data_IF_978712554306
#
_entry.id   IF_978712554306
#
_cell.length_a   1.000
_cell.length_b   1.000
_cell.length_c   1.000
_cell.angle_alpha   90.00
_cell.angle_beta   90.00
_cell.angle_gamma   90.00
#
_symmetry.space_group_name_H-M   'P 1'
#
loop_
_entity.id
_entity.type
_entity.pdbx_description
1 polymer ?
#
# COMPACT_ATOMS: atom_id res chain seq x y z
N UNK A 1 -8.67 12.50 -7.85
CA UNK A 1 -7.43 11.66 -6.37
C UNK A 1 -8.67 12.16 -5.29
N UNK A 2 -9.00 11.60 -4.37
CA UNK A 2 -9.84 11.87 -2.78
C UNK A 2 -8.79 12.34 -2.10
N UNK A 3 -9.78 13.44 -1.53
CA UNK A 3 -9.24 14.06 -0.08
C UNK A 3 -8.06 13.71 0.21
N UNK A 4 -8.28 12.72 0.79
CA UNK A 4 -7.34 11.15 1.94
C UNK A 4 -6.25 11.28 0.75
N UNK A 5 -6.27 10.56 -0.33
CA UNK A 5 -4.96 10.50 -0.97
C UNK A 5 -3.90 12.11 -1.41
N UNK A 6 -4.51 13.51 -1.25
CA UNK A 6 -4.08 14.71 -1.32
C UNK A 6 -3.52 15.00 -0.18
N UNK A 7 -3.98 14.30 1.25
CA UNK A 7 -4.09 14.58 2.97
C UNK A 7 -2.03 13.90 3.15
N UNK A 8 -2.39 12.52 2.38
CA UNK A 8 -1.54 11.36 2.29
C UNK A 8 -0.55 11.68 1.69
N UNK A 9 -0.44 12.54 0.51
CA UNK A 9 0.64 13.25 -0.52
C UNK A 9 1.25 14.28 -0.06
N UNK A 10 0.50 15.09 0.78
CA UNK A 10 0.89 16.34 1.19
C UNK A 10 1.70 16.04 2.65
N UNK A 11 1.65 14.87 3.05
CA UNK A 11 2.19 14.55 4.58
C UNK A 11 3.38 13.81 4.48
N UNK A 12 3.47 12.91 3.32
CA UNK A 12 4.68 12.68 2.05
C UNK A 12 5.61 13.95 1.89
N UNK A 13 5.22 14.56 1.03
CA UNK A 13 5.76 16.08 0.98
C UNK A 13 6.32 17.25 1.75
N UNK A 14 5.58 16.72 2.77
CA UNK A 14 6.27 17.41 3.95
C UNK A 14 7.54 17.43 4.91
N UNK A 15 7.32 15.78 4.75
CA UNK A 15 8.40 14.72 5.67
C UNK A 15 9.98 15.05 4.79
N UNK A 16 9.51 15.10 3.51
CA UNK A 16 10.54 14.88 2.58
C UNK A 16 11.68 16.18 2.45
N UNK A 17 10.49 17.54 2.78
CA UNK A 17 10.93 18.67 2.76
C UNK A 17 11.43 19.40 4.39
N UNK A 18 11.59 18.05 5.10
CA UNK A 18 12.03 18.56 6.65
C UNK A 18 10.89 19.56 7.45
N UNK A 19 9.76 19.73 6.90
CA UNK A 19 9.38 20.92 7.41
C UNK A 19 8.03 20.08 8.48
N UNK A 20 8.24 20.38 9.79
CA UNK A 20 7.33 19.70 11.24
C UNK A 20 5.67 19.72 11.01
N UNK A 21 5.59 18.68 10.67
CA UNK A 21 3.82 18.64 9.91
C UNK A 21 3.05 18.73 12.04
N UNK A 22 3.73 19.59 12.66
CA UNK A 22 2.92 19.75 14.13
C UNK A 22 2.85 21.23 13.91
N UNK A 23 1.87 22.00 13.66
CA UNK A 23 1.15 23.36 14.23
C UNK A 23 0.34 24.19 13.48
N UNK A 24 -0.59 23.63 12.97
CA UNK A 24 -1.55 24.06 12.10
C UNK A 24 -3.00 23.94 12.47
N UNK A 25 -3.22 23.03 13.60
CA UNK A 25 -4.88 22.96 13.64
C UNK A 25 -4.67 23.59 15.11
N UNK A 26 -5.21 24.70 15.32
CA UNK A 26 -5.87 25.35 16.80
C UNK A 26 -7.21 24.89 16.92
N UNK A 27 -7.80 24.15 16.66
CA UNK A 27 -9.28 23.97 17.10
C UNK A 27 -9.93 22.67 16.86
N UNK A 28 -10.59 22.30 17.99
CA UNK A 28 -11.06 21.06 17.91
C UNK A 28 -11.86 20.64 16.51
N UNK A 29 -12.64 22.03 16.53
CA UNK A 29 -13.50 21.41 15.15
C UNK A 29 -12.69 20.99 13.86
N UNK A 30 -11.53 21.63 13.78
CA UNK A 30 -11.03 21.01 12.38
C UNK A 30 -10.47 19.18 12.77
N UNK A 31 -9.86 19.33 13.80
CA UNK A 31 -9.87 17.75 14.01
C UNK A 31 -10.69 16.56 13.59
N UNK A 32 -12.21 17.26 14.00
CA UNK A 32 -13.47 16.37 14.12
C UNK A 32 -13.96 16.58 12.59
N UNK A 33 -13.60 17.19 11.57
CA UNK A 33 -13.91 17.43 10.21
C UNK A 33 -13.43 16.49 9.45
N UNK A 34 -11.71 15.98 9.84
CA UNK A 34 -11.31 15.08 9.44
C UNK A 34 -11.59 13.92 9.95
N UNK A 35 -12.20 13.61 11.05
CA UNK A 35 -13.06 12.02 11.93
C UNK A 35 -14.03 12.08 10.74
N UNK A 36 -14.63 13.18 10.14
CA UNK A 36 -16.16 12.74 9.62
C UNK A 36 -15.80 12.25 8.06
N UNK A 37 -14.94 13.39 7.28
CA UNK A 37 -14.80 13.04 6.43
C UNK A 37 -13.85 11.68 5.80
N UNK A 38 -12.81 11.38 6.86
CA UNK A 38 -12.43 9.51 6.77
C UNK A 38 -13.74 8.38 7.26
N UNK A 39 -14.99 8.59 7.58
CA UNK A 39 -15.47 7.92 7.76
C UNK A 39 -16.69 7.88 6.60
N UNK A 40 -17.02 9.15 5.94
CA UNK A 40 -18.13 9.14 4.56
C UNK A 40 -19.24 9.01 5.17
N UNK A 41 -19.18 9.87 6.60
CA UNK A 41 -20.04 10.26 6.95
C UNK A 41 -21.06 11.26 7.15
N UNK A 42 -21.70 11.95 6.58
CA UNK A 42 -22.55 13.22 6.14
C UNK A 42 -22.33 14.11 7.49
N UNK A 43 -22.25 15.15 7.61
CA UNK A 43 -21.48 16.12 8.64
C UNK A 43 -22.36 16.18 10.17
N UNK A 44 -23.64 16.23 9.61
CA UNK A 44 -25.10 16.35 10.34
C UNK A 44 -25.26 14.97 11.13
N UNK A 45 -24.18 13.79 10.79
CA UNK A 45 -25.14 12.61 11.39
C UNK A 45 -23.77 12.37 12.48
N UNK A 46 -22.46 12.82 11.93
CA UNK A 46 -21.26 12.98 13.17
C UNK A 46 -21.53 13.85 14.48
N UNK A 47 -22.69 14.67 14.24
CA UNK A 47 -23.23 15.81 15.74
C UNK A 47 -23.63 14.94 16.83
N UNK A 48 -24.15 13.93 16.39
CA UNK A 48 -25.06 13.04 17.59
C UNK A 48 -24.09 12.56 18.78
N UNK A 49 -24.37 13.23 20.08
CA UNK A 49 -23.69 12.55 20.91
C UNK A 49 -24.34 11.47 21.73
N UNK A 50 -23.59 10.16 21.89
CA UNK A 50 -24.11 9.22 22.09
C UNK A 50 -23.60 9.16 24.08
N UNK A 51 -25.21 10.04 24.66
CA UNK A 51 -24.91 11.19 25.90
C UNK A 51 -26.27 10.28 26.21
N UNK A 52 -27.45 9.26 26.39
CA UNK A 52 -28.37 9.31 27.17
C UNK A 52 -29.14 8.00 27.25
N UNK A 53 -27.88 7.24 27.34
CA UNK A 53 -28.36 5.91 27.75
C UNK A 53 -29.26 5.92 29.12
N UNK A 54 -30.54 6.45 29.15
CA UNK A 54 -31.47 7.09 30.16
C UNK A 54 -32.48 5.15 29.69
N UNK A 55 -32.59 4.67 30.98
CA UNK A 55 -33.28 3.24 31.21
C UNK A 55 -34.74 3.49 30.43
N UNK A 56 -35.11 2.64 29.88
CA UNK A 56 -36.85 2.02 29.40
C UNK A 56 -36.36 1.47 28.51
N UNK A 57 -37.50 0.58 27.96
CA UNK A 57 -38.39 -0.04 26.60
C UNK A 57 -37.88 -0.79 25.97
N UNK A 58 -38.02 -2.15 25.98
CA UNK A 58 -37.71 -3.38 25.24
C UNK A 58 -38.62 -2.92 23.61
N UNK A 59 -38.29 -3.38 22.59
CA UNK A 59 -38.81 -3.81 21.45
C UNK A 59 -38.69 -2.99 20.20
N UNK A 60 -37.51 -2.81 19.26
CA UNK A 60 -37.65 -2.23 18.37
C UNK A 60 -36.16 -3.29 17.81
N UNK A 61 -36.80 -4.08 17.21
CA UNK A 61 -36.54 -4.91 16.03
C UNK A 61 -35.34 -4.27 14.90
N UNK A 62 -34.27 -5.20 15.22
CA UNK A 62 -33.77 -6.37 14.44
C UNK A 62 -34.26 -5.93 12.96
N UNK A 63 -33.81 -4.95 12.62
CA UNK A 63 -34.14 -4.15 10.85
C UNK A 63 -32.77 -3.35 11.13
N UNK A 64 -31.25 -3.18 11.58
CA UNK A 64 -30.26 -2.89 11.24
C UNK A 64 -29.29 -4.07 10.34
N UNK A 65 -30.02 -4.01 9.30
CA UNK A 65 -29.47 -4.84 8.18
C UNK A 65 -28.03 -4.39 8.36
N UNK A 66 -27.07 -4.84 8.62
CA UNK A 66 -25.86 -5.65 7.80
C UNK A 66 -25.43 -4.65 6.16
N UNK A 67 -25.25 -3.42 6.55
CA UNK A 67 -24.51 -2.43 5.78
C UNK A 67 -23.28 -2.81 6.39
N UNK A 68 -22.41 -4.07 6.36
CA UNK A 68 -21.04 -3.88 6.63
C UNK A 68 -20.29 -3.13 4.92
N UNK A 69 -20.46 -1.84 5.30
CA UNK A 69 -19.42 -0.58 4.50
C UNK A 69 -18.37 -1.26 4.48
N UNK A 70 -18.19 -2.04 3.45
CA UNK A 70 -16.23 -2.16 3.24
C UNK A 70 -16.15 -0.81 3.06
N UNK A 71 -15.40 -0.19 3.44
CA UNK A 71 -14.44 0.89 2.63
C UNK A 71 -13.36 0.07 2.68
N UNK A 72 -13.04 0.62 0.83
CA UNK A 72 -11.71 -0.14 0.43
C UNK A 72 -10.76 1.09 0.41
N UNK A 73 -9.59 0.97 1.12
CA UNK A 73 -8.64 1.93 1.13
C UNK A 73 -7.28 1.80 0.29
N UNK A 74 -7.02 2.55 -0.79
CA UNK A 74 -6.03 2.21 -1.74
C UNK A 74 -4.82 3.18 -1.20
N UNK A 75 -3.67 2.25 -1.14
CA UNK A 75 -2.37 3.10 -1.14
C UNK A 75 -1.35 2.49 -2.26
N UNK A 76 -1.01 3.09 -2.95
CA UNK A 76 0.30 3.08 -4.50
C UNK A 76 1.54 4.13 -3.62
N UNK A 77 2.57 3.04 -3.48
CA UNK A 77 3.91 3.59 -3.19
C UNK A 77 4.88 2.45 -3.84
N UNK A 78 6.27 3.13 -3.71
CA UNK A 78 7.36 2.26 -3.82
C UNK A 78 7.85 1.43 -2.82
N UNK A 79 8.13 0.43 -2.71
CA UNK A 79 8.46 -0.31 -1.42
C UNK A 79 9.46 0.56 -0.36
N UNK A 80 10.74 1.17 -1.06
CA UNK A 80 11.05 2.28 -0.19
C UNK A 80 10.54 3.22 0.86
N UNK A 81 9.29 3.94 0.08
CA UNK A 81 8.53 4.84 0.85
C UNK A 81 7.46 3.95 1.48
N UNK A 82 7.44 2.68 1.70
CA UNK A 82 6.33 2.30 3.05
C UNK A 82 7.11 1.74 3.91
N UNK A 83 8.64 2.04 3.90
CA UNK A 83 9.50 1.63 4.82
C UNK A 83 9.61 2.90 5.39
N UNK A 84 8.81 3.63 5.68
CA UNK A 84 8.58 5.23 5.97
C UNK A 84 8.20 5.25 7.44
N UNK A 85 8.13 5.77 8.31
CA UNK A 85 7.94 6.21 9.90
C UNK A 85 6.06 6.49 9.77
N UNK A 86 5.44 6.91 8.86
CA UNK A 86 4.56 7.32 8.69
C UNK A 86 3.56 5.71 8.11
N UNK A 87 4.08 5.34 7.40
CA UNK A 87 3.37 4.30 6.43
C UNK A 87 3.45 2.96 7.65
N UNK A 88 4.80 3.19 8.30
CA UNK A 88 4.80 1.86 9.16
C UNK A 88 4.43 1.89 10.13
N UNK A 89 3.68 3.14 10.59
CA UNK A 89 3.19 2.95 11.59
C UNK A 89 1.54 3.26 11.94
N UNK A 90 1.11 3.87 10.75
CA UNK A 90 -0.63 4.27 10.89
C UNK A 90 -1.24 3.09 9.76
N UNK A 91 0.20 3.05 8.42
CA UNK A 91 -1.08 1.93 7.11
C UNK A 91 -2.25 0.61 8.49
N UNK A 92 -2.41 0.51 7.79
CA UNK A 92 -3.64 -0.78 8.53
C UNK A 92 -4.19 -0.78 10.15
N UNK A 93 -4.17 0.42 10.47
CA UNK A 93 -4.27 0.55 12.10
C UNK A 93 -6.19 0.48 12.07
N UNK A 94 -6.56 0.78 11.12
CA UNK A 94 -8.47 0.86 11.14
C UNK A 94 -8.77 -0.47 10.12
N UNK A 95 -7.73 -1.05 9.71
CA UNK A 95 -8.08 -2.20 8.50
C UNK A 95 -8.37 -3.71 9.60
N UNK A 96 -9.22 -4.16 8.67
CA UNK A 96 -9.61 -5.71 9.26
C UNK A 96 -8.63 -6.71 8.72
N UNK A 97 -7.95 -6.29 7.05
CA UNK A 97 -7.48 -7.14 6.29
C UNK A 97 -6.70 -6.45 5.55
N UNK A 98 -5.34 -6.72 4.93
CA UNK A 98 -4.11 -6.11 4.38
C UNK A 98 -4.08 -6.89 2.96
N UNK A 99 -3.94 -6.52 2.16
CA UNK A 99 -3.84 -7.56 0.61
C UNK A 99 -2.99 -6.49 0.03
N UNK A 100 -1.25 -7.09 0.22
CA UNK A 100 -0.24 -6.77 -0.55
C UNK A 100 -0.25 -6.57 -2.06
N UNK A 101 -0.16 -5.85 -3.06
CA UNK A 101 -0.38 -6.29 -4.41
C UNK A 101 1.42 -5.72 -4.97
N UNK A 102 1.99 -6.36 -5.51
CA UNK A 102 3.75 -5.63 -5.65
C UNK A 102 3.81 -5.99 -7.15
N UNK A 103 4.12 -4.76 -8.38
CA UNK A 103 4.19 -4.88 -9.57
C UNK A 103 5.70 -4.59 -9.45
N UNK A 104 6.63 -5.28 -10.16
CA UNK A 104 8.26 -4.93 -11.00
C UNK A 104 8.76 -6.26 -10.18
N UNK A 105 8.49 -6.99 -9.21
CA UNK A 105 8.96 -7.44 -8.22
C UNK A 105 10.43 -8.24 -8.98
N UNK A 106 10.45 -8.28 -10.19
CA UNK A 106 11.75 -9.04 -10.42
C UNK A 106 12.76 -8.44 -10.53
N UNK A 107 12.70 -7.25 -10.39
CA UNK A 107 13.64 -6.11 -11.02
C UNK A 107 14.41 -5.21 -9.00
N UNK A 108 13.53 -6.00 -8.34
CA UNK A 108 14.02 -5.57 -6.78
C UNK A 108 14.48 -6.24 -5.96
N UNK A 109 15.34 -5.66 -5.41
CA UNK A 109 16.41 -6.59 -4.46
C UNK A 109 15.94 -7.95 -3.32
N UNK A 110 16.17 -8.74 -2.86
CA UNK A 110 15.31 -9.68 -2.38
C UNK A 110 15.38 -8.40 -0.87
N UNK A 111 16.17 -8.13 -0.30
CA UNK A 111 16.01 -7.31 0.87
C UNK A 111 14.78 -6.16 1.11
N UNK A 112 14.90 -5.41 -0.05
CA UNK A 112 13.49 -4.22 -0.69
C UNK A 112 12.55 -4.91 -0.89
N UNK A 113 12.27 -5.95 -1.33
CA UNK A 113 10.94 -6.98 -1.42
C UNK A 113 10.57 -7.04 0.04
N UNK A 114 11.41 -7.31 0.84
CA UNK A 114 10.78 -7.64 2.33
C UNK A 114 10.43 -6.37 3.04
N UNK A 115 10.58 -5.14 2.63
CA UNK A 115 10.06 -3.59 3.44
C UNK A 115 8.92 -3.65 3.85
N UNK A 116 7.86 -4.23 3.03
CA UNK A 116 6.35 -4.22 3.33
C UNK A 116 5.61 -5.18 4.03
N UNK A 117 7.11 -6.18 4.74
CA UNK A 117 6.14 -7.46 4.96
C UNK A 117 6.69 -7.41 6.61
N UNK A 118 7.79 -7.19 7.19
CA UNK A 118 8.12 -6.85 8.37
C UNK A 118 8.22 -5.66 9.19
N UNK A 119 8.06 -4.46 8.33
CA UNK A 119 8.16 -3.46 8.88
C UNK A 119 7.22 -2.78 9.77
N UNK A 120 6.03 -3.42 8.67
CA UNK A 120 4.53 -2.43 9.00
C UNK A 120 4.07 -2.78 10.69
N UNK A 121 3.50 -1.74 11.26
CA UNK A 121 3.11 -1.62 12.94
C UNK A 121 1.64 -2.63 12.69
N UNK A 122 1.14 -3.15 11.91
CA UNK A 122 0.41 -3.74 11.47
C UNK A 122 0.48 -4.98 10.75
N UNK A 123 1.40 -5.67 10.69
CA UNK A 123 1.80 -6.66 9.46
C UNK A 123 1.09 -8.21 10.24
N UNK A 124 0.31 -8.33 11.19
CA UNK A 124 -0.14 -9.42 11.78
C UNK A 124 -1.95 -9.27 10.90
N UNK A 125 -2.22 -8.45 10.27
CA UNK A 125 -3.47 -7.97 9.38
C UNK A 125 -3.13 -8.44 7.77
N UNK A 126 -2.16 -8.99 7.33
CA UNK A 126 -1.83 -9.30 6.10
C UNK A 126 -2.48 -10.58 5.66
N UNK A 127 -3.06 -10.42 5.22
CA UNK A 127 -3.67 -11.68 4.67
C UNK A 127 -3.21 -12.74 3.41
N UNK A 128 -2.66 -11.56 2.52
CA UNK A 128 -2.19 -11.91 1.34
C UNK A 128 -1.14 -11.59 0.65
N UNK A 129 -0.37 -11.97 -0.17
CA UNK A 129 0.62 -11.19 -0.96
C UNK A 129 0.43 -11.62 -2.55
N UNK A 130 0.34 -10.52 -3.19
CA UNK A 130 0.15 -11.10 -4.73
C UNK A 130 1.79 -10.52 -5.31
N UNK A 131 2.54 -10.84 -5.69
CA UNK A 131 3.45 -10.39 -6.38
C UNK A 131 3.48 -10.63 -8.03
N UNK A 132 4.01 -9.57 -9.03
CA UNK A 132 3.73 -9.32 -10.43
C UNK A 132 5.14 -9.29 -10.74
N UNK A 133 5.40 -9.63 -12.25
CA UNK A 133 6.24 -9.24 -12.56
C UNK A 133 6.88 -10.52 -13.76
N UNK A 134 7.55 -10.36 -14.45
CA UNK A 134 8.13 -10.78 -15.71
C UNK A 134 10.29 -11.22 -15.27
N UNK A 135 9.88 -12.53 -14.82
CA UNK A 135 11.97 -12.89 -14.70
C UNK A 135 12.46 -13.06 -15.67
N UNK A 136 11.89 -12.61 -16.67
CA UNK A 136 12.41 -12.46 -18.30
C UNK A 136 13.16 -11.19 -18.26
N UNK A 137 12.44 -10.27 -18.37
CA UNK A 137 12.98 -8.82 -18.10
C UNK A 137 13.96 -8.31 -17.35
N UNK A 138 14.22 -6.92 -17.04
CA UNK A 138 15.46 -7.06 -15.79
C UNK A 138 15.81 -7.22 -15.11
N UNK A 139 17.01 -7.56 -14.11
CA UNK A 139 17.02 -8.22 -12.74
C UNK A 139 17.52 -6.83 -11.98
N UNK A 140 17.46 -7.06 -10.77
CA UNK A 140 17.66 -5.89 -10.02
C UNK A 140 19.43 -5.30 -10.07
N UNK A 141 19.61 -4.29 -10.14
CA UNK A 141 21.34 -3.93 -10.27
C UNK A 141 22.09 -3.57 -9.18
N UNK A 142 23.16 -4.25 -8.46
CA UNK A 142 23.53 -4.30 -7.85
C UNK A 142 24.50 -3.54 -7.83
N UNK A 143 25.23 -3.09 -7.37
CA UNK A 143 26.02 -1.81 -7.45
C UNK A 143 27.15 -1.60 -6.13
N UNK A 144 28.31 -1.58 -6.05
CA UNK A 144 29.06 -1.25 -4.88
C UNK A 144 29.28 0.50 -4.99
N UNK A 145 28.79 0.97 -3.60
CA UNK A 145 29.43 2.28 -3.07
C UNK A 145 30.66 2.84 -3.14
N UNK A 146 32.03 1.51 -3.41
CA UNK A 146 33.37 1.92 -2.61
C UNK A 146 34.18 2.15 -4.25
N UNK A 147 33.95 1.92 -4.85
CA UNK A 147 34.88 1.40 -6.64
C UNK A 147 33.64 2.05 -7.11
N UNK A 148 34.46 2.98 -8.45
CA UNK A 148 34.34 3.14 -9.86
C UNK A 148 34.93 2.40 -10.93
N UNK A 149 34.18 1.40 -11.63
CA UNK A 149 32.26 1.00 -12.05
C UNK A 149 31.57 0.21 -11.15
N UNK A 150 32.19 0.09 -9.75
CA UNK A 150 31.45 -0.25 -8.85
C UNK A 150 31.33 -1.96 -8.64
N UNK A 151 32.24 -2.55 -8.18
CA UNK A 151 32.06 -4.28 -8.30
C UNK A 151 32.02 -4.28 -7.30
N UNK A 152 30.55 -5.35 -6.92
CA UNK A 152 30.47 -5.94 -5.82
C UNK A 152 30.68 -7.36 -6.28
N UNK A 153 31.61 -8.31 -5.03
CA UNK A 153 31.60 -9.74 -5.11
C UNK A 153 30.41 -10.41 -5.05
N UNK A 154 29.91 -10.12 -3.97
CA UNK A 154 27.86 -10.67 -4.16
C UNK A 154 27.39 -10.18 -5.08
N UNK A 155 27.28 -9.78 -6.00
CA UNK A 155 26.56 -9.17 -7.20
C UNK A 155 25.23 -10.20 -7.14
N UNK A 156 26.04 -11.36 -8.15
CA UNK A 156 24.97 -12.97 -8.55
C UNK A 156 24.55 -13.03 -6.99
N UNK A 157 24.59 -13.12 -5.78
CA UNK A 157 23.49 -13.42 -4.73
C UNK A 157 22.04 -12.28 -4.34
N UNK A 158 23.01 -11.19 -4.89
CA UNK A 158 21.77 -10.02 -4.39
C UNK A 158 21.14 -9.53 -5.77
N UNK A 159 21.25 -9.88 -6.76
CA UNK A 159 20.64 -10.08 -8.20
C UNK A 159 19.22 -11.20 -7.88
N UNK A 160 19.05 -11.86 -7.00
CA UNK A 160 18.50 -13.12 -7.11
C UNK A 160 17.56 -12.58 -6.48
N UNK A 161 15.80 -12.08 -7.18
CA UNK A 161 14.90 -11.58 -6.58
C UNK A 161 13.98 -12.23 -5.53
N UNK A 162 13.13 -12.14 -4.89
CA UNK A 162 12.34 -12.93 -4.13
C UNK A 162 11.37 -13.34 -4.57
N UNK A 163 10.89 -13.19 -5.89
CA UNK A 163 10.10 -13.91 -6.87
C UNK A 163 10.58 -15.16 -7.51
N UNK A 164 11.80 -14.42 -8.02
CA UNK A 164 13.36 -15.42 -8.29
C UNK A 164 13.45 -16.77 -7.69
N UNK A 165 13.52 -16.23 -6.56
CA UNK A 165 14.04 -17.72 -5.16
C UNK A 165 12.54 -18.06 -5.56
N UNK A 166 11.54 -17.92 -5.43
CA UNK A 166 9.63 -18.30 -4.79
C UNK A 166 9.86 -19.41 -5.96
N UNK A 167 9.97 -19.15 -7.35
CA UNK A 167 10.33 -19.84 -8.61
C UNK A 167 11.15 -20.70 -8.77
N UNK A 168 12.36 -20.87 -7.92
CA UNK A 168 12.92 -21.72 -7.73
C UNK A 168 12.89 -22.70 -6.80
N UNK A 169 12.33 -22.20 -5.84
CA UNK A 169 11.62 -23.57 -5.00
C UNK A 169 10.68 -24.21 -4.98
N UNK A 170 9.73 -24.12 -6.19
CA UNK A 170 8.83 -24.53 -6.57
C UNK A 170 7.38 -24.15 -6.08
N UNK A 171 6.93 -22.96 -6.01
CA UNK A 171 6.19 -21.77 -5.77
C UNK A 171 5.34 -21.83 -6.70
N UNK A 172 3.93 -22.04 -7.48
CA UNK A 172 3.27 -21.60 -8.30
C UNK A 172 3.40 -20.36 -8.91
N UNK A 173 3.23 -20.43 -10.26
CA UNK A 173 3.01 -19.60 -10.75
C UNK A 173 2.01 -19.05 -12.18
N UNK A 174 1.20 -18.07 -11.72
CA UNK A 174 0.07 -17.83 -12.58
C UNK A 174 0.81 -17.11 -13.84
N UNK A 175 0.79 -17.85 -15.42
CA UNK A 175 1.25 -17.09 -16.40
C UNK A 175 0.56 -16.51 -17.35
N UNK A 176 0.55 -15.26 -17.24
CA UNK A 176 -0.11 -14.47 -18.39
C UNK A 176 0.09 -14.82 -19.39
N UNK A 177 -0.73 -15.61 -20.66
CA UNK A 177 -0.44 -15.99 -21.96
C UNK A 177 -0.87 -15.43 -22.90
N UNK A 178 -1.53 -14.11 -22.71
CA UNK A 178 -2.31 -13.25 -23.77
C UNK A 178 -1.76 -11.61 -23.61
N UNK A 179 -0.85 -11.71 -24.82
CA UNK A 179 -0.17 -10.21 -24.87
C UNK A 179 -0.62 -9.18 -26.01
N UNK A 180 -1.73 -8.07 -24.98
CA UNK A 180 -2.82 -6.88 -25.71
C UNK A 180 -1.82 -6.23 -26.91
N UNK A 181 -0.54 -6.33 -26.21
CA UNK A 181 0.49 -4.54 -26.76
C UNK A 181 0.66 -4.78 -28.24
N UNK A 182 0.95 -6.03 -28.43
CA UNK A 182 1.63 -6.64 -29.87
C UNK A 182 1.17 -6.17 -31.31
N UNK A 183 0.10 -6.67 -31.27
CA UNK A 183 -1.31 -7.05 -32.28
C UNK A 183 -1.55 -5.93 -33.41
N UNK A 184 -1.07 -4.75 -33.01
CA UNK A 184 -1.85 -3.75 -34.44
C UNK A 184 -0.31 -2.91 -35.00
N UNK A 185 0.55 -3.47 -35.01
CA UNK A 185 1.68 -2.85 -36.08
C UNK A 185 2.32 -3.73 -36.66
N UNK A 186 2.07 -5.44 -36.99
CA UNK A 186 2.55 -6.09 -37.88
C UNK A 186 1.53 -6.34 -38.86
N UNK A 187 0.60 -6.25 -38.85
CA UNK A 187 -0.43 -6.27 -40.08
C UNK A 187 -0.07 -5.57 -41.44
N UNK A 188 0.81 -4.82 -41.20
CA UNK A 188 1.15 -3.73 -42.49
C UNK A 188 2.34 -3.69 -43.40
N UNK A 189 3.25 -4.55 -42.93
CA UNK A 189 5.05 -4.49 -43.71
C UNK A 189 5.35 -6.04 -44.24
N UNK A 190 4.39 -6.78 -45.19
CA UNK A 190 4.84 -7.51 -45.97
C UNK A 190 4.17 -7.73 -47.16
N UNK A 191 5.11 -6.71 -47.85
CA UNK A 191 4.81 -7.20 -49.76
C UNK A 191 6.81 -6.53 -50.11
#
# INVERSE_FOLDING_TARGET
MSLEAHAVQAALDAEVTGTKLISNYTSEEQQFEQIAVSRGVPREDAWKPTMRASKKGKKQTFLQSFATFFSIFLIISTNDYLGLSIPTRHFGECANGIILIRDEDPKEVEPSSWISLPKMGHADKIQGVILCGDLKQLQPTVLSAKEEPGFNEFDLQLETSFDARLVRTGHIMLQLTENASLTSLTKGICR
#
